data_IF_439408871135
#
_entry.id   IF_439408871135
#
_cell.length_a   1.000
_cell.length_b   1.000
_cell.length_c   1.000
_cell.angle_alpha   90.00
_cell.angle_beta   90.00
_cell.angle_gamma   90.00
#
_symmetry.space_group_name_H-M   'P 1'
#
loop_
_entity.id
_entity.type
_entity.pdbx_description
1 polymer ?
#
# COMPACT_ATOMS: atom_id res chain seq x y z
N UNK A 1 -7.30 13.14 1.69
CA UNK A 1 -8.33 11.91 1.34
C UNK A 1 -8.77 10.91 2.46
N UNK A 2 -10.10 10.86 2.51
CA UNK A 2 -10.30 9.80 3.96
C UNK A 2 -10.29 8.77 3.86
N UNK A 3 -9.09 7.76 4.52
CA UNK A 3 -8.80 6.65 4.49
C UNK A 3 -9.23 5.73 5.69
N UNK A 4 -9.91 5.16 5.68
CA UNK A 4 -10.02 4.33 7.09
C UNK A 4 -9.21 3.01 7.28
N UNK A 5 -8.35 3.19 8.49
CA UNK A 5 -7.70 1.79 8.97
C UNK A 5 -8.37 0.89 9.56
N UNK A 6 -7.58 -0.09 8.57
CA UNK A 6 -7.84 -1.73 8.36
C UNK A 6 -7.40 -2.77 9.29
N UNK A 7 -8.11 -3.34 10.01
CA UNK A 7 -7.22 -4.67 10.63
C UNK A 7 -6.87 -5.61 9.55
N UNK A 8 -6.15 -6.03 9.76
CA UNK A 8 -5.60 -7.14 8.72
C UNK A 8 -5.00 -8.47 9.09
N UNK A 9 -6.09 -9.61 9.38
CA UNK A 9 -5.61 -11.08 9.69
C UNK A 9 -5.08 -11.86 8.49
N UNK A 10 -5.67 -11.25 6.85
CA UNK A 10 -4.44 -12.43 5.79
C UNK A 10 -3.63 -10.89 4.96
N UNK A 11 -2.58 -10.73 5.34
CA UNK A 11 -2.33 -9.73 4.44
C UNK A 11 -2.47 -10.28 2.81
N UNK A 12 -2.37 -11.43 2.48
CA UNK A 12 -2.44 -11.97 1.04
C UNK A 12 -3.66 -11.42 0.39
N UNK A 13 -4.84 -12.08 1.64
CA UNK A 13 -6.25 -11.32 0.77
C UNK A 13 -6.70 -10.13 0.89
N UNK A 14 -5.56 -8.96 2.04
CA UNK A 14 -5.46 -7.73 1.89
C UNK A 14 -4.91 -7.27 0.83
N UNK A 15 -3.92 -7.57 0.51
CA UNK A 15 -2.78 -7.56 -1.05
C UNK A 15 -3.95 -7.84 -2.07
N UNK A 16 -4.36 -9.15 -2.41
CA UNK A 16 -5.11 -9.73 -3.66
C UNK A 16 -7.45 -8.63 -3.75
N UNK A 17 -7.13 -8.41 -2.30
CA UNK A 17 -8.69 -7.22 -2.89
C UNK A 17 -8.46 -5.85 -2.86
N UNK A 18 -7.08 -5.62 -3.64
CA UNK A 18 -7.62 -4.14 -3.06
C UNK A 18 -7.13 -3.87 -4.93
N UNK A 19 -8.49 -2.74 -5.12
CA UNK A 19 -8.43 -1.84 -6.50
C UNK A 19 -7.50 -1.35 -6.87
N UNK A 20 -7.50 -0.99 -8.38
CA UNK A 20 -6.35 -0.11 -9.19
C UNK A 20 -7.12 1.26 -8.78
N UNK A 21 -6.46 2.13 -8.43
CA UNK A 21 -6.20 3.38 -7.63
C UNK A 21 -6.87 3.45 -6.33
N UNK A 22 -7.00 2.01 -5.57
CA UNK A 22 -7.76 2.33 -4.03
C UNK A 22 -6.22 1.89 -3.34
N UNK A 23 -6.30 3.24 -2.67
CA UNK A 23 -5.12 3.39 -1.22
C UNK A 23 -6.01 2.62 -0.13
N UNK A 24 -5.32 1.74 0.49
CA UNK A 24 -5.51 1.04 2.21
C UNK A 24 -4.72 1.13 2.85
N UNK A 25 -4.80 1.34 4.30
CA UNK A 25 -4.14 1.55 4.81
C UNK A 25 -4.66 0.28 6.40
N UNK A 26 -3.00 -0.11 6.96
CA UNK A 26 -3.01 -1.02 8.44
C UNK A 26 -2.70 -0.73 8.85
N UNK A 27 -2.66 -1.21 10.22
CA UNK A 27 -1.65 -0.99 11.44
C UNK A 27 -1.08 -2.59 11.23
N UNK A 28 0.11 -2.25 11.04
CA UNK A 28 0.69 -3.60 10.75
C UNK A 28 2.07 -3.68 11.57
N UNK A 29 2.04 -4.45 12.47
CA UNK A 29 2.79 -4.89 13.76
C UNK A 29 4.42 -5.39 13.14
N UNK A 30 5.63 -4.53 13.53
CA UNK A 30 7.05 -4.86 13.18
C UNK A 30 7.29 -6.08 12.45
N UNK A 31 6.67 -7.00 13.04
CA UNK A 31 7.22 -8.24 13.41
C UNK A 31 6.92 -9.03 11.61
N UNK A 32 5.48 -8.69 11.07
CA UNK A 32 4.44 -8.52 10.00
C UNK A 32 5.07 -8.24 9.16
N UNK A 33 5.58 -6.60 9.26
CA UNK A 33 5.61 -5.79 8.06
C UNK A 33 6.74 -6.22 6.78
N UNK A 34 8.08 -7.25 7.08
CA UNK A 34 8.37 -7.85 6.09
C UNK A 34 7.61 -8.55 5.28
N UNK A 35 7.05 -9.55 6.18
CA UNK A 35 6.07 -10.34 5.74
C UNK A 35 5.00 -9.80 4.25
N UNK A 36 4.44 -8.90 5.15
CA UNK A 36 3.36 -8.28 4.06
C UNK A 36 4.08 -7.38 2.48
N UNK A 37 5.35 -7.09 2.98
CA UNK A 37 6.49 -6.25 2.06
C UNK A 37 6.53 -7.21 0.80
N UNK A 38 7.21 -8.64 1.54
CA UNK A 38 7.71 -9.78 0.50
C UNK A 38 6.31 -10.14 -0.50
N UNK A 39 4.99 -10.75 0.02
CA UNK A 39 3.65 -10.32 -0.32
C UNK A 39 3.61 -9.99 -1.30
N UNK A 40 3.97 -8.44 -1.39
CA UNK A 40 3.36 -7.41 -1.97
C UNK A 40 4.39 -7.91 -3.51
N UNK A 41 5.86 -7.59 -3.22
CA UNK A 41 6.56 -8.03 -3.91
C UNK A 41 5.89 -9.40 -4.84
N UNK A 42 6.49 -10.32 -4.17
CA UNK A 42 5.76 -11.98 -5.29
C UNK A 42 4.78 -11.34 -6.00
N UNK A 43 3.61 -10.88 -5.41
CA UNK A 43 2.57 -10.21 -6.28
C UNK A 43 2.75 -9.58 -7.34
N UNK A 44 3.41 -8.97 -7.48
CA UNK A 44 3.90 -7.73 -8.29
C UNK A 44 4.46 -8.50 -9.38
N UNK A 45 5.66 -9.54 -9.19
CA UNK A 45 6.43 -10.74 -9.80
C UNK A 45 5.61 -11.43 -10.77
N UNK A 46 5.04 -11.93 -9.97
CA UNK A 46 3.91 -13.21 -9.94
C UNK A 46 2.87 -13.07 -11.04
N UNK A 47 2.16 -12.09 -10.26
CA UNK A 47 0.32 -12.23 -10.76
C UNK A 47 0.46 -10.32 -11.38
N UNK A 48 1.16 -9.14 -10.96
CA UNK A 48 0.94 -8.16 -11.46
C UNK A 48 0.56 -7.99 -13.28
N UNK A 49 1.31 -8.05 -14.23
CA UNK A 49 1.18 -8.65 -15.66
C UNK A 49 -0.32 -9.55 -15.38
N UNK A 50 -0.26 -10.47 -15.19
CA UNK A 50 -1.55 -11.35 -15.33
C UNK A 50 -3.03 -11.16 -14.93
N UNK A 51 -2.80 -10.20 -13.63
CA UNK A 51 -3.70 -9.50 -13.10
C UNK A 51 -4.47 -7.66 -13.59
N UNK A 52 -3.30 -7.12 -14.38
CA UNK A 52 -2.93 -5.67 -15.12
C UNK A 52 -3.11 -4.75 -13.25
N UNK A 53 -2.25 -5.37 -12.51
CA UNK A 53 -2.48 -4.57 -12.01
C UNK A 53 -0.87 -5.14 -10.41
N UNK A 54 -0.26 -3.57 -10.25
CA UNK A 54 0.94 -3.63 -9.45
C UNK A 54 0.73 -2.91 -8.57
N UNK A 55 1.45 -3.25 -7.40
CA UNK A 55 0.95 -2.58 -5.59
C UNK A 55 2.75 -1.68 -5.20
N UNK A 56 2.06 -1.00 -4.53
CA UNK A 56 3.13 0.53 -4.17
C UNK A 56 2.94 0.05 -2.36
N UNK A 57 3.77 -0.36 -1.84
CA UNK A 57 3.75 0.07 -0.38
C UNK A 57 5.09 0.70 0.15
N UNK A 58 4.32 1.42 1.12
CA UNK A 58 5.06 2.09 2.50
C UNK A 58 4.56 1.81 3.46
N UNK A 59 6.09 2.05 4.64
CA UNK A 59 6.01 1.41 5.85
C UNK A 59 6.13 2.44 6.40
N UNK A 60 5.15 2.75 7.83
CA UNK A 60 5.73 3.70 8.53
C UNK A 60 6.05 2.41 9.92
N UNK A 61 7.74 2.72 10.25
CA UNK A 61 8.01 2.44 11.04
C UNK A 61 8.09 2.63 13.13
N UNK A 62 7.77 4.18 12.82
CA UNK A 62 7.61 4.66 14.25
C UNK A 62 6.03 4.63 14.83
N UNK A 63 5.08 4.21 13.76
CA UNK A 63 3.81 4.34 14.52
C UNK A 63 2.81 3.10 13.76
N UNK A 64 3.90 1.77 13.21
CA UNK A 64 3.84 0.55 12.76
C UNK A 64 2.42 0.53 12.43
N UNK A 65 2.49 1.83 10.61
CA UNK A 65 1.53 1.19 10.00
C UNK A 65 1.76 1.04 8.64
N UNK A 66 1.24 0.68 7.70
CA UNK A 66 1.26 0.64 6.25
C UNK A 66 0.41 0.60 5.39
N UNK A 67 0.51 1.22 3.98
CA UNK A 67 -0.36 1.59 2.94
C UNK A 67 0.25 0.92 2.26
N UNK A 68 -0.80 0.56 1.20
CA UNK A 68 -0.57 0.06 -0.38
C UNK A 68 -1.82 0.66 -1.37
N UNK A 69 -1.15 0.83 -2.55
CA UNK A 69 -1.57 1.62 -3.51
C UNK A 69 -1.52 0.69 -4.30
N UNK A 70 -2.62 0.66 -5.35
CA UNK A 70 -2.41 -0.22 -6.50
C UNK A 70 -2.81 0.70 -7.88
N UNK A 71 -2.24 0.50 -8.38
CA UNK A 71 -1.74 0.85 -10.03
C UNK A 71 -2.02 -0.11 -11.32
N UNK A 72 -2.50 0.44 -12.27
CA UNK A 72 -2.22 -0.17 -13.66
C UNK A 72 -1.25 -0.78 -14.57
N UNK A 73 -0.68 -1.35 -15.14
CA UNK A 73 -0.10 -1.65 -16.25
C UNK A 73 0.13 -0.65 -16.88
N UNK A 74 -0.10 0.15 -17.35
CA UNK A 74 0.28 0.93 -18.17
C UNK A 74 0.57 2.22 -17.21
N UNK A 75 0.28 2.52 -16.27
CA UNK A 75 0.50 3.14 -15.10
C UNK A 75 1.93 2.72 -14.67
N UNK A 76 2.42 1.41 -14.38
CA UNK A 76 3.93 1.02 -14.22
C UNK A 76 4.65 0.80 -15.31
N UNK A 77 4.26 0.93 -16.28
CA UNK A 77 4.80 1.06 -17.73
C UNK A 77 5.59 2.35 -17.70
N UNK A 78 4.71 3.57 -17.89
CA UNK A 78 4.87 4.62 -17.42
C UNK A 78 6.11 5.32 -16.35
N UNK A 79 6.15 4.07 -15.35
CA UNK A 79 7.27 4.84 -14.36
C UNK A 79 8.59 4.02 -14.57
N UNK A 80 8.33 2.62 -15.46
CA UNK A 80 9.31 1.67 -15.92
C UNK A 80 9.98 2.35 -16.77
N UNK A 81 9.50 3.49 -17.80
CA UNK A 81 10.27 4.25 -18.73
C UNK A 81 10.73 5.34 -18.03
N UNK A 82 10.66 5.66 -16.81
CA UNK A 82 10.82 6.77 -16.36
C UNK A 82 10.26 7.87 -16.73
N UNK A 83 8.87 8.16 -17.09
CA UNK A 83 8.09 9.11 -17.46
C UNK A 83 7.18 9.55 -16.69
N UNK A 84 7.17 8.77 -15.37
CA UNK A 84 6.05 9.20 -13.92
C UNK A 84 7.45 8.63 -13.05
N UNK A 85 6.89 9.53 -11.57
CA UNK A 85 8.18 9.46 -10.45
C UNK A 85 7.48 8.33 -9.61
N UNK A 86 7.94 7.29 -9.71
CA UNK A 86 7.36 5.38 -8.78
C UNK A 86 6.55 6.35 -7.14
N UNK A 87 7.56 7.41 -6.93
CA UNK A 87 6.95 7.90 -5.77
C UNK A 87 6.09 8.49 -5.40
N UNK A 88 5.21 8.97 -6.86
CA UNK A 88 4.03 10.31 -6.66
C UNK A 88 3.13 9.49 -6.30
N UNK A 89 2.90 8.44 -5.85
CA UNK A 89 1.44 7.95 -5.24
C UNK A 89 1.54 8.17 -3.36
N UNK A 90 2.63 8.63 -3.15
CA UNK A 90 2.89 8.98 -1.81
C UNK A 90 2.13 10.49 -1.44
N UNK A 91 1.60 11.13 -2.49
CA UNK A 91 0.95 12.23 -2.39
C UNK A 91 -0.35 11.99 -1.88
N UNK A 92 -0.95 10.70 -2.29
CA UNK A 92 -2.25 10.22 -1.74
C UNK A 92 -1.88 9.48 -0.32
N UNK A 93 -1.07 9.41 0.50
CA UNK A 93 -1.23 9.24 1.37
C UNK A 93 -1.67 9.88 2.57
N UNK A 94 -2.63 10.16 3.40
CA UNK A 94 -3.39 10.34 4.42
C UNK A 94 -2.15 11.62 5.22
N UNK A 95 -2.38 12.57 5.44
CA UNK A 95 -1.41 13.69 6.59
C UNK A 95 -1.13 13.04 7.58
N UNK A 96 0.10 13.13 8.18
CA UNK A 96 0.52 12.61 8.92
C UNK A 96 0.70 11.15 9.18
N UNK A 97 0.90 10.66 7.78
CA UNK A 97 1.01 9.07 7.62
C UNK A 97 1.68 8.74 8.10
N UNK A 98 3.44 9.25 8.06
CA UNK A 98 4.81 9.28 8.68
C UNK A 98 4.81 10.43 10.20
N UNK A 99 3.42 10.47 10.45
CA UNK A 99 3.86 10.60 12.34
C UNK A 99 3.96 9.52 13.21
N UNK A 100 4.61 9.78 14.51
CA UNK A 100 4.74 8.97 15.33
C UNK A 100 3.31 8.47 15.62
N UNK A 101 1.96 9.92 16.01
CA UNK A 101 1.02 9.84 16.20
C UNK A 101 0.26 8.17 15.72
N UNK A 102 -0.46 6.75 16.45
CA UNK A 102 -1.04 6.00 16.59
C UNK A 102 -2.09 6.29 16.08
N UNK A 103 -2.72 5.68 14.94
CA UNK A 103 -4.00 5.36 14.60
C UNK A 103 -4.73 4.45 15.07
N UNK A 104 -6.00 4.58 15.09
CA UNK A 104 -7.12 3.92 16.10
C UNK A 104 -7.48 2.81 14.22
N UNK A 105 -7.22 1.29 14.67
CA UNK A 105 -8.33 0.57 13.52
C UNK A 105 -9.77 1.47 13.86
N UNK A 106 -10.28 1.00 12.23
CA UNK A 106 -11.49 1.17 11.93
C UNK A 106 -11.77 3.05 12.20
N UNK A 107 -11.32 3.46 12.50
CA UNK A 107 -10.98 5.16 12.28
C UNK A 107 -10.44 5.59 10.73
N UNK A 108 -11.13 6.97 10.27
CA UNK A 108 -10.64 7.58 9.02
C UNK A 108 -9.94 8.88 9.51
N UNK A 109 -8.78 8.67 8.47
CA UNK A 109 -7.67 10.20 8.57
C UNK A 109 -7.70 10.45 7.15
N UNK A 110 -7.21 11.57 7.24
CA UNK A 110 -7.60 13.05 5.92
C UNK A 110 -5.96 13.05 5.56
#
# INVERSE_FOLDING_TARGET
>A
MKVKVEKVIHPSAWINGTGIGELRVANIPPAQAHTVRNLASRYNRFWGEERGKFLHVSYNSYAHRMAIYAISTEQRTLELDTLADENEWKDKLPTGFYSEEPWEEGKEYE
#
